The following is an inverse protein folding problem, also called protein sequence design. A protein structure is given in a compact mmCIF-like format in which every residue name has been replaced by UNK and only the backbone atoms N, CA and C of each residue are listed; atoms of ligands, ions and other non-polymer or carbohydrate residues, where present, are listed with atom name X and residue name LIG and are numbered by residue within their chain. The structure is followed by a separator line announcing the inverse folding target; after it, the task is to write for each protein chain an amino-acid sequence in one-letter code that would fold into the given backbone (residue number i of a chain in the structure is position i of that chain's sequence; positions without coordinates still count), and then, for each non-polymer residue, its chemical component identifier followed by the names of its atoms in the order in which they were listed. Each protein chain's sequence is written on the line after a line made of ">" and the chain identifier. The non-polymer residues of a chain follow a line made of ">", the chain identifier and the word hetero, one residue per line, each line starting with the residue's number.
data_IF_750611469718
#
_entry.id   IF_750611469718
#
_cell.length_a   1.000
_cell.length_b   1.000
_cell.length_c   1.000
_cell.angle_alpha   90.00
_cell.angle_beta   90.00
_cell.angle_gamma   90.00
#
_symmetry.space_group_name_H-M   'P 1'
#
loop_
_entity.id
_entity.type
_entity.pdbx_description
1 polymer ?
#
# COMPACT_ATOMS: atom_id res chain seq x y z
N UNK A 1 2.69 13.91 23.34
CA UNK A 1 2.27 13.15 24.19
C UNK A 1 1.46 12.11 23.92
N UNK A 2 2.09 11.09 23.44
CA UNK A 2 0.95 9.80 22.47
C UNK A 2 0.26 9.45 23.88
N UNK A 3 -1.35 9.86 23.09
CA UNK A 3 -2.05 8.95 24.14
C UNK A 3 -3.19 7.62 23.43
N UNK A 4 -2.92 6.73 24.03
CA UNK A 4 -3.35 5.58 23.74
C UNK A 4 -4.91 5.14 24.36
N UNK A 5 -5.81 4.65 23.49
CA UNK A 5 -6.62 4.78 23.88
C UNK A 5 -7.30 3.28 24.27
N UNK A 6 -6.57 1.98 23.82
CA UNK A 6 -6.44 0.77 24.13
C UNK A 6 -6.48 0.66 25.13
N UNK A 7 -7.45 -0.44 25.73
CA UNK A 7 -7.63 -0.67 26.99
C UNK A 7 -7.05 -2.19 26.94
N UNK A 8 -6.05 -2.81 27.57
CA UNK A 8 -5.62 -3.99 27.63
C UNK A 8 -6.70 -4.89 27.89
N UNK A 9 -7.58 -5.47 27.31
CA UNK A 9 -8.84 -6.59 27.61
C UNK A 9 -8.37 -8.20 27.57
N UNK A 10 -8.64 -9.15 28.87
CA UNK A 10 -8.72 -10.49 28.86
C UNK A 10 -9.22 -11.03 27.55
N UNK A 11 -8.49 -12.12 27.23
CA UNK A 11 -9.08 -12.94 25.94
C UNK A 11 -10.36 -13.20 26.01
N UNK A 12 -11.29 -13.85 27.28
CA UNK A 12 -12.62 -14.19 27.39
C UNK A 12 -13.13 -12.57 27.05
N UNK A 13 -12.93 -11.95 27.38
CA UNK A 13 -14.00 -10.35 27.20
C UNK A 13 -13.72 -9.65 25.95
N UNK A 14 -12.96 -10.37 24.62
CA UNK A 14 -12.64 -9.80 23.96
C UNK A 14 -13.89 -8.88 22.70
N UNK A 15 -14.67 -9.67 23.14
CA UNK A 15 -16.03 -9.55 22.12
C UNK A 15 -16.63 -7.97 22.76
N UNK A 16 -15.98 -7.18 24.44
CA UNK A 16 -16.28 -5.98 24.90
C UNK A 16 -15.19 -5.67 24.29
N UNK A 17 -14.06 -5.53 23.43
CA UNK A 17 -12.95 -4.62 23.75
C UNK A 17 -13.47 -2.94 22.64
N UNK A 18 -14.23 -3.82 21.36
CA UNK A 18 -14.71 -2.39 20.83
C UNK A 18 -15.85 -1.51 21.53
N UNK A 19 -16.98 -1.67 22.48
CA UNK A 19 -17.17 -1.19 23.56
C UNK A 19 -16.65 -0.24 24.20
N UNK A 20 -15.77 -0.55 25.16
CA UNK A 20 -14.76 -0.40 26.12
C UNK A 20 -13.83 0.73 25.47
N UNK A 21 -13.42 0.39 24.31
CA UNK A 21 -12.54 1.14 23.56
C UNK A 21 -13.41 2.79 23.39
N UNK A 22 -14.63 2.39 22.95
CA UNK A 22 -15.25 3.52 22.38
C UNK A 22 -15.49 4.07 23.93
N UNK A 23 -16.13 4.10 24.86
CA UNK A 23 -16.59 4.13 25.55
C UNK A 23 -15.40 4.92 26.88
N UNK A 24 -14.21 4.73 26.87
CA UNK A 24 -12.67 5.23 26.86
C UNK A 24 -12.47 6.16 26.26
N UNK A 25 -12.39 6.22 24.54
CA UNK A 25 -12.41 7.75 23.77
C UNK A 25 -13.47 8.38 24.31
N UNK A 26 -14.84 8.33 24.41
CA UNK A 26 -15.22 9.23 24.39
C UNK A 26 -15.61 9.65 25.86
N UNK A 27 -15.39 9.25 26.86
CA UNK A 27 -15.26 9.77 28.18
C UNK A 27 -13.61 10.92 28.14
N UNK A 28 -12.42 10.46 27.76
CA UNK A 28 -11.77 11.39 27.63
C UNK A 28 -11.83 12.45 26.18
N UNK A 29 -12.77 12.76 25.48
CA UNK A 29 -12.77 12.91 23.94
C UNK A 29 -12.49 14.48 24.22
N UNK A 30 -12.38 15.36 25.38
CA UNK A 30 -12.12 16.63 25.69
C UNK A 30 -10.40 16.55 25.38
N UNK A 31 -9.58 15.84 24.97
CA UNK A 31 -8.63 15.12 24.62
C UNK A 31 -8.38 15.35 23.23
N UNK A 32 -9.02 15.47 22.32
CA UNK A 32 -9.27 15.18 20.85
C UNK A 32 -9.62 16.40 20.31
N UNK A 33 -9.61 17.79 20.98
CA UNK A 33 -10.10 19.20 20.68
C UNK A 33 -9.12 19.93 20.51
N UNK A 34 -9.52 21.11 19.90
CA UNK A 34 -8.73 22.33 20.08
C UNK A 34 -7.32 22.55 19.46
N UNK A 35 -7.35 21.39 18.20
CA UNK A 35 -5.91 20.93 17.73
C UNK A 35 -6.20 22.17 16.07
N UNK A 36 -5.40 22.84 16.09
CA UNK A 36 -5.28 23.36 14.48
C UNK A 36 -5.66 22.71 13.54
N UNK A 37 -5.09 21.51 13.02
CA UNK A 37 -5.08 20.31 12.69
C UNK A 37 -5.42 19.04 12.49
N UNK A 38 -6.25 17.84 12.09
CA UNK A 38 -6.76 16.75 12.53
C UNK A 38 -6.02 15.77 11.35
N UNK A 39 -5.26 14.77 11.54
CA UNK A 39 -5.46 13.77 9.94
C UNK A 39 -5.56 12.69 10.60
N UNK A 40 -7.17 11.86 9.85
CA UNK A 40 -7.52 10.65 10.15
C UNK A 40 -6.82 9.81 9.05
N UNK A 41 -6.00 8.76 9.71
CA UNK A 41 -5.23 7.47 9.08
C UNK A 41 -6.79 6.96 8.06
N UNK A 42 -7.77 6.35 8.78
CA UNK A 42 -8.79 5.45 8.48
C UNK A 42 -10.00 5.60 8.71
N UNK A 43 -11.29 5.98 7.73
CA UNK A 43 -12.68 6.62 8.12
C UNK A 43 -12.74 5.38 9.66
N UNK A 44 -12.38 4.74 9.73
CA UNK A 44 -12.65 3.35 10.79
C UNK A 44 -11.83 2.97 12.02
N UNK A 45 -11.16 3.76 12.83
CA UNK A 45 -10.22 3.57 13.59
C UNK A 45 -10.70 3.04 14.62
N UNK A 46 -11.74 3.08 15.54
CA UNK A 46 -12.57 2.28 16.57
C UNK A 46 -13.22 0.94 16.00
N UNK A 47 -13.93 0.80 15.16
CA UNK A 47 -14.20 -0.29 15.05
C UNK A 47 -14.96 -0.45 13.09
N UNK A 48 -15.19 -1.36 12.81
CA UNK A 48 -15.88 -1.53 11.34
C UNK A 48 -17.04 -0.89 11.25
N UNK A 49 -17.42 -0.96 13.05
CA UNK A 49 -19.40 -1.01 13.05
C UNK A 49 -18.97 1.11 12.89
N UNK A 50 -19.87 1.31 12.10
CA UNK A 50 -19.55 2.83 11.74
C UNK A 50 -20.43 3.82 13.00
N UNK A 51 -21.66 2.85 13.97
CA UNK A 51 -22.25 3.24 15.07
C UNK A 51 -20.86 3.86 16.08
N UNK A 52 -19.59 3.57 16.38
CA UNK A 52 -18.75 3.27 16.90
C UNK A 52 -18.01 4.61 16.49
N UNK A 53 -17.48 4.55 14.98
CA UNK A 53 -16.89 5.78 14.70
C UNK A 53 -17.30 6.83 14.54
N UNK A 54 -18.85 7.24 13.91
CA UNK A 54 -19.49 8.66 13.54
C UNK A 54 -19.26 9.37 14.44
N UNK A 55 -19.55 9.38 15.70
CA UNK A 55 -20.39 10.58 16.69
C UNK A 55 -18.71 11.01 16.94
N UNK A 56 -17.54 9.62 17.01
CA UNK A 56 -16.51 10.70 18.09
C UNK A 56 -15.50 11.31 16.32
N UNK A 57 -15.81 10.67 14.96
CA UNK A 57 -15.05 11.45 13.78
C UNK A 57 -16.19 12.89 13.82
N UNK A 58 -17.35 12.91 13.94
CA UNK A 58 -18.22 14.44 14.22
C UNK A 58 -17.95 14.98 15.40
N UNK A 59 -17.48 14.78 16.65
CA UNK A 59 -17.01 15.26 17.63
C UNK A 59 -15.68 15.96 16.97
N UNK A 60 -14.71 15.15 16.55
CA UNK A 60 -13.55 15.81 16.33
C UNK A 60 -13.37 16.72 15.29
N UNK A 61 -13.94 16.44 14.22
CA UNK A 61 -14.39 17.71 13.25
C UNK A 61 -14.85 18.91 13.47
N UNK A 62 -15.96 18.94 14.50
CA UNK A 62 -16.23 20.32 14.73
C UNK A 62 -15.77 20.58 16.25
N UNK A 63 -14.68 19.97 16.54
CA UNK A 63 -13.91 21.24 17.70
C UNK A 63 -12.48 20.99 17.12
N UNK A 64 -12.05 20.72 16.46
CA UNK A 64 -10.83 21.39 15.73
C UNK A 64 -10.97 22.59 14.18
N UNK A 65 -9.81 22.86 14.06
CA UNK A 65 -10.04 23.76 13.55
C UNK A 65 -10.19 23.36 11.90
N UNK A 66 -9.59 22.36 11.62
CA UNK A 66 -9.55 21.71 10.00
C UNK A 66 -8.78 20.22 10.26
N UNK A 67 -9.69 19.54 9.58
CA UNK A 67 -9.90 18.02 9.30
C UNK A 67 -9.18 17.44 7.97
N UNK A 68 -8.55 16.59 8.04
CA UNK A 68 -8.26 15.92 6.90
C UNK A 68 -8.29 14.08 6.84
N UNK A 69 -8.73 13.39 5.82
CA UNK A 69 -8.44 12.10 5.79
C UNK A 69 -7.50 11.92 4.65
N UNK A 70 -6.37 10.88 5.45
CA UNK A 70 -5.51 9.92 4.83
C UNK A 70 -6.05 9.05 3.51
N UNK A 71 -5.80 9.42 2.07
CA UNK A 71 -5.73 8.20 1.53
C UNK A 71 -5.25 7.18 1.61
N UNK A 72 -4.87 6.27 2.29
CA UNK A 72 -3.57 5.50 2.40
C UNK A 72 -3.78 3.84 2.61
N UNK A 73 -5.41 3.82 2.94
CA UNK A 73 -6.09 2.48 3.41
C UNK A 73 -7.88 2.05 2.21
N UNK A 74 -7.72 0.47 2.17
CA UNK A 74 -8.44 0.00 0.97
C UNK A 74 -9.75 0.38 1.90
N UNK A 75 -10.80 1.23 1.54
CA UNK A 75 -12.28 1.75 1.93
C UNK A 75 -13.15 1.28 1.14
N UNK A 76 -14.69 0.79 1.81
CA UNK A 76 -15.96 0.47 1.02
C UNK A 76 -16.04 1.49 -0.70
N UNK A 77 -15.80 2.66 -0.46
CA UNK A 77 -16.20 3.10 -1.53
C UNK A 77 -15.04 3.14 -2.68
N UNK A 78 -14.01 3.12 -2.30
CA UNK A 78 -12.59 2.56 -2.96
C UNK A 78 -12.57 1.26 -3.96
N UNK A 79 -13.19 0.19 -2.87
CA UNK A 79 -13.36 -1.18 -3.21
C UNK A 79 -14.95 -0.94 -4.32
N UNK A 80 -15.87 -0.62 -4.09
CA UNK A 80 -17.03 -0.57 -5.08
C UNK A 80 -16.63 0.24 -6.00
N UNK A 81 -15.70 1.20 -6.62
CA UNK A 81 -15.62 1.76 -7.37
C UNK A 81 -14.93 0.82 -8.24
N UNK A 82 -13.25 0.17 -7.43
CA UNK A 82 -12.35 -0.40 -8.42
C UNK A 82 -13.05 -1.80 -9.13
N UNK A 83 -14.30 -2.19 -7.96
CA UNK A 83 -15.03 -3.36 -8.85
C UNK A 83 -16.34 -3.19 -9.91
N UNK A 84 -16.75 -1.97 -9.58
CA UNK A 84 -17.03 -1.49 -10.61
C UNK A 84 -16.44 -0.66 -11.85
N UNK A 85 -15.04 -0.88 -11.53
CA UNK A 85 -14.48 0.10 -12.94
C UNK A 85 -14.06 -1.16 -14.10
N UNK A 86 -14.39 -0.21 -15.39
CA UNK A 86 -13.37 -0.60 -16.35
C UNK A 86 -12.00 -0.57 -16.50
N UNK A 87 -10.96 0.15 -15.46
CA UNK A 87 -9.46 0.43 -15.27
C UNK A 87 -8.97 -0.80 -15.33
N UNK A 88 -7.73 -0.69 -15.87
CA UNK A 88 -7.06 -1.65 -15.93
C UNK A 88 -6.49 -2.51 -15.18
N UNK A 89 -6.59 -2.09 -13.43
CA UNK A 89 -6.09 -2.58 -12.52
C UNK A 89 -7.27 -3.36 -11.26
N UNK A 90 -8.30 -3.63 -11.84
CA UNK A 90 -9.95 -3.47 -11.11
C UNK A 90 -9.02 -5.46 -10.19
N UNK A 91 -8.48 -5.70 -11.11
CA UNK A 91 -8.38 -6.88 -10.15
C UNK A 91 -7.17 -7.14 -9.05
N UNK A 92 -6.54 -5.79 -8.88
CA UNK A 92 -6.11 -5.08 -7.32
C UNK A 92 -7.07 -5.72 -6.18
N UNK A 93 -8.36 -4.93 -6.25
CA UNK A 93 -9.34 -5.10 -5.59
C UNK A 93 -9.84 -6.78 -5.02
N UNK A 94 -10.06 -7.18 -6.79
CA UNK A 94 -10.39 -8.51 -6.66
C UNK A 94 -9.32 -9.37 -5.89
N UNK A 95 -8.67 -9.16 -6.14
CA UNK A 95 -7.30 -10.03 -5.59
C UNK A 95 -7.18 -9.74 -3.52
N UNK A 96 -7.86 -8.26 -3.31
CA UNK A 96 -7.90 -8.06 -1.81
C UNK A 96 -9.12 -8.82 -1.23
N UNK A 97 -10.06 -9.17 -2.08
CA UNK A 97 -11.14 -9.59 -1.63
C UNK A 97 -11.42 -11.36 -1.84
N UNK A 98 -10.38 -12.14 -2.65
CA UNK A 98 -9.96 -13.37 -2.84
C UNK A 98 -9.13 -13.81 -1.30
N UNK A 99 -8.09 -13.01 -1.56
CA UNK A 99 -7.24 -12.71 0.46
C UNK A 99 -7.88 -12.82 1.13
N UNK A 100 -9.01 -11.94 1.75
CA UNK A 100 -9.32 -11.67 2.63
C UNK A 100 -10.74 -12.87 2.70
N UNK A 101 -11.23 -13.99 1.56
CA UNK A 101 -11.96 -14.75 1.80
C UNK A 101 -11.12 -16.04 2.64
N UNK A 102 -10.33 -16.34 2.09
CA UNK A 102 -9.32 -17.60 1.61
C UNK A 102 -8.15 -17.34 3.84
N UNK A 103 -8.31 -16.06 3.96
CA UNK A 103 -7.81 -16.04 5.46
C UNK A 103 -8.45 -15.59 6.73
N UNK A 104 -9.98 -15.98 6.23
CA UNK A 104 -11.17 -15.78 6.94
C UNK A 104 -10.84 -14.39 7.62
N UNK A 105 -10.56 -13.20 6.53
CA UNK A 105 -10.60 -12.12 7.01
C UNK A 105 -12.42 -11.78 7.15
N UNK A 106 -12.49 -10.90 8.36
CA UNK A 106 -13.72 -10.87 8.56
C UNK A 106 -14.15 -9.62 7.95
N UNK A 107 -13.16 -9.32 7.57
CA UNK A 107 -12.65 -7.86 6.67
C UNK A 107 -13.48 -7.71 5.53
N UNK A 108 -14.25 -8.56 5.10
CA UNK A 108 -15.24 -8.65 4.08
C UNK A 108 -16.47 -6.97 3.78
N UNK A 109 -15.38 -6.08 4.33
CA UNK A 109 -16.08 -5.00 3.83
C UNK A 109 -16.98 -4.73 2.97
N UNK A 110 -16.68 -5.75 2.31
CA UNK A 110 -16.99 -5.61 0.64
C UNK A 110 -18.18 -6.35 0.08
N UNK A 111 -19.04 -6.29 -0.53
CA UNK A 111 -19.98 -4.61 -0.32
C UNK A 111 -20.49 -4.72 0.68
N UNK A 112 -20.37 -3.07 1.93
CA UNK A 112 -20.51 -2.90 2.80
C UNK A 112 -21.63 -1.65 2.58
N UNK A 113 -22.71 -1.58 2.61
CA UNK A 113 -23.85 -0.45 2.20
C UNK A 113 -23.51 0.33 3.30
N UNK A 114 -23.41 0.10 4.68
CA UNK A 114 -23.50 0.78 5.62
C UNK A 114 -22.30 1.79 5.83
N UNK A 115 -20.69 1.24 5.48
CA UNK A 115 -19.23 1.65 5.45
C UNK A 115 -19.30 2.86 4.36
N UNK A 116 -19.92 2.27 3.42
CA UNK A 116 -20.07 3.04 2.00
C UNK A 116 -20.75 3.90 2.45
N UNK A 117 -22.08 4.24 3.06
CA UNK A 117 -22.61 5.23 3.48
C UNK A 117 -22.12 6.16 4.73
N UNK A 118 -21.31 5.89 5.16
CA UNK A 118 -20.39 6.48 6.81
C UNK A 118 -19.43 6.88 5.78
N UNK A 119 -18.46 6.44 4.91
CA UNK A 119 -17.30 7.25 4.39
C UNK A 119 -17.79 8.20 3.12
N UNK A 120 -18.98 8.04 2.85
CA UNK A 120 -19.63 9.25 2.21
C UNK A 120 -19.89 10.21 2.93
N UNK A 121 -20.67 9.92 3.82
CA UNK A 121 -21.38 11.14 4.87
C UNK A 121 -19.72 12.16 5.42
N UNK A 122 -18.79 11.07 5.97
CA UNK A 122 -17.27 11.61 6.59
C UNK A 122 -17.10 12.80 4.86
N UNK A 123 -16.77 12.21 3.99
CA UNK A 123 -16.02 13.29 2.46
C UNK A 123 -17.22 14.28 2.37
N UNK A 124 -18.53 14.70 2.70
CA UNK A 124 -19.30 15.44 2.95
C UNK A 124 -18.87 16.69 3.89
N UNK A 125 -18.64 16.36 4.85
CA UNK A 125 -18.48 16.78 6.20
C UNK A 125 -16.52 17.06 6.79
N UNK A 126 -15.66 16.28 6.24
CA UNK A 126 -14.17 16.85 6.13
C UNK A 126 -13.92 18.08 5.47
N UNK A 127 -12.91 18.72 5.89
CA UNK A 127 -12.48 19.74 5.06
C UNK A 127 -11.38 19.29 3.72
N UNK A 128 -10.69 17.99 3.96
CA UNK A 128 -9.85 17.43 2.87
C UNK A 128 -10.01 15.89 3.11
N UNK A 129 -9.44 15.40 1.63
CA UNK A 129 -9.33 14.05 1.22
C UNK A 129 -7.85 14.26 0.48
N UNK A 130 -6.92 13.79 1.00
CA UNK A 130 -5.42 13.24 0.74
C UNK A 130 -5.04 12.20 0.58
N UNK A 131 -5.18 12.03 -0.87
CA UNK A 131 -4.64 10.62 -1.76
C UNK A 131 -3.02 10.08 -1.61
N UNK A 132 -2.74 9.39 -1.34
CA UNK A 132 -1.06 9.19 -1.82
C UNK A 132 -0.66 8.11 -3.00
N UNK A 133 -1.66 8.01 -3.37
CA UNK A 133 -1.37 7.47 -5.15
C UNK A 133 -2.84 7.50 -5.72
N UNK A 134 -2.67 7.38 -7.35
CA UNK A 134 -3.84 7.30 -8.47
C UNK A 134 -4.61 6.43 -8.07
N UNK A 135 -4.87 5.17 -7.30
CA UNK A 135 -5.83 4.16 -6.71
C UNK A 135 -6.60 4.61 -5.73
N UNK A 136 -5.95 5.44 -4.79
CA UNK A 136 -6.76 6.25 -3.67
C UNK A 136 -7.13 7.40 -4.08
N UNK A 137 -7.02 8.06 -5.48
CA UNK A 137 -7.01 9.54 -5.98
C UNK A 137 -8.36 9.43 -6.72
N UNK A 138 -8.54 8.57 -7.97
CA UNK A 138 -9.21 8.15 -9.02
C UNK A 138 -10.79 7.65 -8.08
N UNK A 139 -10.79 6.91 -7.47
CA UNK A 139 -12.43 6.88 -7.15
C UNK A 139 -13.18 8.43 -6.07
N UNK A 140 -12.52 8.69 -5.71
CA UNK A 140 -12.85 10.02 -4.98
C UNK A 140 -12.58 11.37 -5.81
N UNK A 141 -12.11 11.52 -7.00
CA UNK A 141 -12.23 12.75 -7.40
C UNK A 141 -13.33 13.31 -7.89
N UNK A 142 -14.73 12.93 -8.02
CA UNK A 142 -16.14 13.28 -7.44
C UNK A 142 -16.77 14.21 -6.41
N UNK A 143 -15.57 14.09 -5.23
CA UNK A 143 -15.92 15.03 -3.87
C UNK A 143 -14.93 15.77 -4.29
N UNK A 144 -15.79 17.06 -3.32
CA UNK A 144 -15.41 18.60 -3.47
C UNK A 144 -14.03 18.45 -2.41
N UNK A 145 -13.51 17.94 -1.26
CA UNK A 145 -12.61 17.69 -0.51
C UNK A 145 -11.52 16.88 -0.83
N UNK A 146 -11.46 16.47 -2.74
CA UNK A 146 -9.98 15.81 -2.96
C UNK A 146 -8.85 16.91 -3.06
N UNK A 147 -7.89 16.75 -2.23
CA UNK A 147 -6.76 17.31 -2.27
C UNK A 147 -5.83 16.55 -3.55
N UNK A 148 -4.81 17.17 -3.75
CA UNK A 148 -3.63 17.26 -4.56
C UNK A 148 -3.11 16.07 -3.92
N UNK A 149 -2.36 14.92 -4.57
CA UNK A 149 -2.22 13.50 -3.97
C UNK A 149 -0.83 13.86 -3.46
N UNK A 150 -0.48 13.46 -2.10
CA UNK A 150 0.78 13.91 -1.42
C UNK A 150 1.50 12.09 -1.89
N UNK A 151 2.72 12.05 -2.20
CA UNK A 151 3.53 10.79 -2.21
C UNK A 151 3.82 10.78 -0.32
N UNK A 152 3.75 8.76 -0.29
CA UNK A 152 4.19 8.79 1.05
C UNK A 152 5.41 9.28 1.45
N UNK A 153 5.68 9.90 2.63
CA UNK A 153 6.82 9.88 2.81
C UNK A 153 7.35 8.84 3.60
N UNK A 154 9.15 8.96 2.76
CA UNK A 154 9.85 7.77 3.51
C UNK A 154 10.80 8.96 4.20
N UNK A 155 11.49 8.24 5.40
CA UNK A 155 12.75 8.74 6.00
C UNK A 155 14.01 8.04 5.24
N UNK A 156 14.29 8.90 4.26
CA UNK A 156 15.64 8.60 3.17
C UNK A 156 16.76 8.49 4.01
N UNK A 157 16.97 9.51 4.91
CA UNK A 157 18.01 9.25 6.33
C UNK A 157 18.32 8.17 6.96
N UNK A 158 17.19 7.33 7.02
CA UNK A 158 17.31 6.17 7.26
C UNK A 158 17.47 4.77 6.70
N UNK A 159 17.80 5.26 5.51
CA UNK A 159 18.22 3.91 4.38
C UNK A 159 19.21 4.39 3.38
N UNK A 160 20.72 3.88 4.30
CA UNK A 160 21.88 4.19 3.53
C UNK A 160 21.78 3.83 2.62
N UNK A 161 21.86 4.44 1.44
CA UNK A 161 21.99 4.27 0.01
C UNK A 161 23.81 2.80 -0.50
N UNK A 162 23.22 2.54 -1.14
CA UNK A 162 24.57 1.61 -1.35
C UNK A 162 24.75 0.84 -2.46
N UNK A 163 25.75 0.98 -3.39
CA UNK A 163 26.01 0.71 -5.22
C UNK A 163 25.32 -0.70 -5.15
N UNK A 164 24.73 -1.12 -6.25
CA UNK A 164 24.18 -2.23 -6.68
C UNK A 164 24.75 -3.00 -7.19
N UNK A 165 26.00 -3.94 -7.07
CA UNK A 165 26.63 -4.50 -7.33
C UNK A 165 26.70 -5.86 -7.61
N UNK A 166 26.59 -6.52 -8.67
CA UNK A 166 26.27 -8.13 -8.69
C UNK A 166 27.93 -8.54 -8.60
N UNK A 167 27.42 -9.06 -7.35
CA UNK A 167 28.83 -9.96 -6.92
C UNK A 167 29.01 -10.99 -7.71
N UNK A 168 27.94 -12.20 -7.60
CA UNK A 168 28.32 -13.44 -8.66
C UNK A 168 27.23 -13.71 -9.73
N UNK A 169 25.91 -14.11 -9.19
CA UNK A 169 24.68 -13.91 -9.69
C UNK A 169 23.87 -12.16 -9.87
N UNK A 170 23.19 -12.12 -10.74
CA UNK A 170 21.86 -11.29 -10.31
C UNK A 170 20.99 -11.34 -9.42
N UNK A 171 20.48 -10.93 -8.40
CA UNK A 171 19.53 -11.54 -7.19
C UNK A 171 18.10 -10.75 -7.62
N UNK A 172 17.31 -11.29 -7.99
CA UNK A 172 15.71 -10.88 -7.95
C UNK A 172 15.08 -11.26 -6.79
N UNK A 173 14.13 -10.52 -6.06
CA UNK A 173 13.41 -10.67 -5.25
C UNK A 173 11.69 -10.26 -5.32
N UNK A 174 10.60 -11.16 -5.05
CA UNK A 174 9.56 -10.70 -4.46
C UNK A 174 9.20 -10.65 -3.24
N UNK A 175 8.64 -9.98 -2.51
CA UNK A 175 8.25 -9.75 -1.28
C UNK A 175 6.90 -10.14 -1.10
N UNK A 176 6.79 -11.39 -0.87
CA UNK A 176 5.13 -12.20 -0.59
C UNK A 176 4.37 -11.51 0.51
N UNK A 177 3.65 -10.97 0.02
CA UNK A 177 2.57 -10.47 1.50
C UNK A 177 1.17 -11.85 2.31
N UNK A 178 0.67 -11.25 2.56
CA UNK A 178 -0.30 -12.48 3.25
C UNK A 178 -1.67 -12.24 2.28
N UNK A 179 -1.64 -11.47 1.37
CA UNK A 179 -2.71 -11.38 0.49
C UNK A 179 -1.92 -11.43 -0.80
N UNK A 180 -1.55 -12.61 -1.26
CA UNK A 180 -0.65 -12.24 -2.73
C UNK A 180 -1.44 -12.35 -3.87
N UNK A 181 -2.59 -12.28 -4.30
CA UNK A 181 -3.30 -12.14 -5.41
C UNK A 181 -3.34 -10.57 -5.32
N UNK A 182 -3.39 -9.84 -4.61
CA UNK A 182 -3.39 -8.63 -4.50
C UNK A 182 -2.04 -7.91 -4.87
N UNK A 183 -0.79 -8.40 -4.80
CA UNK A 183 0.45 -8.01 -5.55
C UNK A 183 0.51 -8.72 -6.34
N UNK A 184 -0.15 -9.86 -7.02
CA UNK A 184 0.10 -10.58 -8.02
C UNK A 184 1.09 -11.52 -7.80
N UNK A 185 1.60 -11.62 -7.05
CA UNK A 185 2.40 -12.83 -6.56
C UNK A 185 2.27 -14.10 -7.03
N UNK A 186 1.24 -15.06 -7.73
CA UNK A 186 1.11 -15.81 -8.57
C UNK A 186 1.95 -16.09 -10.00
N UNK A 187 1.45 -14.57 -10.11
CA UNK A 187 1.87 -14.11 -11.47
C UNK A 187 3.70 -14.08 -11.64
N UNK A 188 4.28 -13.33 -10.98
CA UNK A 188 5.70 -13.15 -10.42
C UNK A 188 6.48 -14.48 -10.09
N UNK A 189 5.38 -15.21 -9.56
CA UNK A 189 6.09 -16.59 -9.33
C UNK A 189 6.43 -17.65 -10.68
N UNK A 190 5.54 -17.44 -11.30
CA UNK A 190 5.33 -18.37 -12.71
C UNK A 190 6.57 -17.62 -13.41
N UNK A 191 6.56 -16.01 -13.50
CA UNK A 191 7.41 -15.59 -14.68
C UNK A 191 9.54 -15.86 -13.86
N UNK A 192 9.40 -16.18 -12.43
CA UNK A 192 10.46 -16.52 -11.77
C UNK A 192 10.66 -18.09 -11.98
N UNK A 193 9.56 -19.04 -12.03
CA UNK A 193 10.25 -20.30 -12.33
C UNK A 193 10.53 -20.46 -14.03
N UNK A 194 9.47 -20.12 -14.61
CA UNK A 194 10.42 -19.79 -16.22
C UNK A 194 11.50 -19.35 -16.28
N UNK A 195 11.93 -17.92 -15.69
CA UNK A 195 12.81 -17.59 -16.03
C UNK A 195 14.61 -18.48 -15.12
N UNK A 196 13.85 -18.75 -14.13
CA UNK A 196 15.26 -19.95 -13.33
C UNK A 196 15.13 -20.98 -13.84
N UNK A 197 14.58 -21.36 -15.41
CA UNK A 197 14.92 -22.70 -16.04
C UNK A 197 15.90 -21.91 -16.92
N UNK A 198 15.84 -20.92 -17.18
CA UNK A 198 17.01 -20.23 -18.19
C UNK A 198 17.64 -19.61 -18.15
N UNK A 199 17.97 -19.03 -16.90
CA UNK A 199 19.17 -18.27 -16.58
C UNK A 199 19.32 -18.72 -15.08
N UNK A 200 18.90 -19.72 -14.39
CA UNK A 200 19.55 -19.95 -13.00
C UNK A 200 20.80 -20.17 -12.76
N UNK A 201 21.87 -20.10 -13.88
CA UNK A 201 23.35 -19.97 -13.85
C UNK A 201 23.72 -18.28 -13.35
N UNK A 202 22.97 -17.85 -14.12
CA UNK A 202 23.46 -16.55 -13.51
C UNK A 202 22.26 -15.33 -13.18
N UNK A 203 21.20 -16.04 -12.43
CA UNK A 203 20.14 -15.34 -11.62
C UNK A 203 20.14 -16.11 -10.44
N UNK A 204 19.33 -15.51 -9.53
CA UNK A 204 19.19 -16.02 -8.33
C UNK A 204 17.07 -15.67 -8.35
N UNK A 205 16.47 -15.98 -7.77
CA UNK A 205 14.62 -15.66 -7.70
C UNK A 205 14.58 -16.23 -6.89
N UNK A 206 13.97 -15.18 -6.06
CA UNK A 206 13.79 -15.49 -4.43
C UNK A 206 12.12 -14.76 -4.17
N UNK A 207 11.34 -15.52 -3.84
CA UNK A 207 10.13 -15.21 -3.03
C UNK A 207 9.70 -16.00 -2.06
N UNK A 208 9.80 -14.48 -1.04
CA UNK A 208 9.79 -15.12 0.49
C UNK A 208 8.90 -13.81 1.13
N UNK A 209 8.14 -14.45 2.21
CA UNK A 209 7.21 -13.50 3.02
C UNK A 209 7.38 -14.07 4.75
N UNK A 210 6.83 -13.05 5.70
CA UNK A 210 6.83 -13.47 7.07
C UNK A 210 8.46 -13.41 7.75
N UNK A 211 9.18 -12.89 7.13
CA UNK A 211 10.17 -12.29 7.53
C UNK A 211 10.38 -11.79 8.88
N UNK A 212 11.17 -12.06 9.70
CA UNK A 212 11.39 -10.57 10.61
C UNK A 212 11.82 -9.55 10.16
N UNK A 213 11.65 -7.99 10.53
CA UNK A 213 12.69 -7.14 9.80
C UNK A 213 14.28 -7.20 9.73
N UNK A 214 14.68 -7.54 10.78
CA UNK A 214 15.88 -7.38 10.27
C UNK A 214 17.04 -8.78 9.14
N UNK A 215 15.92 -9.34 9.26
CA UNK A 215 16.60 -10.96 8.38
C UNK A 215 15.74 -10.03 6.85
N UNK A 216 14.77 -9.36 6.92
CA UNK A 216 14.35 -8.61 5.65
C UNK A 216 15.16 -7.76 5.25
N UNK A 217 15.81 -7.19 5.92
CA UNK A 217 16.93 -6.27 6.13
C UNK A 217 18.04 -6.55 5.45
N UNK A 218 18.25 -7.85 5.74
CA UNK A 218 19.44 -8.67 5.48
C UNK A 218 19.43 -8.98 3.82
N UNK A 219 18.12 -9.69 4.13
CA UNK A 219 17.90 -10.25 2.42
C UNK A 219 17.55 -8.88 1.35
N UNK A 220 17.43 -7.58 1.58
CA UNK A 220 17.66 -6.42 0.86
C UNK A 220 18.83 -6.22 0.59
N UNK A 221 19.51 -6.48 1.33
CA UNK A 221 21.38 -5.59 1.21
C UNK A 221 21.95 -6.89 -0.14
N UNK A 222 21.60 -7.53 -0.31
CA UNK A 222 22.06 -8.70 -0.86
C UNK A 222 21.47 -8.75 -2.46
N UNK A 223 19.70 -8.26 -2.69
CA UNK A 223 19.40 -8.34 -3.61
C UNK A 223 19.55 -7.14 -4.88
N UNK A 224 19.69 -7.37 -5.86
CA UNK A 224 19.56 -6.56 -6.75
C UNK A 224 18.46 -5.74 -7.35
N UNK A 225 17.98 -6.90 -7.83
CA UNK A 225 15.92 -6.43 -8.51
C UNK A 225 15.28 -6.35 -7.49
N UNK A 226 14.06 -5.45 -7.04
CA UNK A 226 12.94 -6.06 -6.63
C UNK A 226 11.78 -6.06 -7.61
N UNK A 227 11.13 -7.02 -7.01
CA UNK A 227 9.11 -7.04 -8.13
C UNK A 227 8.81 -6.85 -7.10
N UNK A 228 7.54 -5.42 -6.86
CA UNK A 228 6.86 -5.33 -6.12
C UNK A 228 5.86 -5.81 -5.67
N UNK A 229 4.93 -4.88 -7.17
CA UNK A 229 3.41 -5.10 -7.28
C UNK A 229 3.06 -5.24 -8.59
N UNK A 230 2.47 -6.53 -9.47
CA UNK A 230 2.04 -6.21 -10.95
C UNK A 230 0.40 -5.67 -11.17
N UNK A 231 0.34 -5.50 -9.85
CA UNK A 231 -1.79 -4.96 -9.89
C UNK A 231 -2.06 -3.55 -9.58
N UNK A 232 -0.93 -2.98 -9.93
CA UNK A 232 -0.82 -1.34 -9.09
C UNK A 232 -0.31 -0.39 -10.30
N UNK A 233 -1.07 0.51 -10.32
CA UNK A 233 -0.26 2.00 -10.83
C UNK A 233 0.77 2.11 -10.78
N UNK A 234 1.00 2.09 -9.15
CA UNK A 234 2.22 2.99 -8.84
C UNK A 234 2.81 2.24 -7.78
N UNK A 235 4.41 2.03 -7.61
CA UNK A 235 4.88 1.58 -6.51
C UNK A 235 4.51 1.57 -5.06
N UNK A 236 5.00 0.98 -3.93
CA UNK A 236 4.24 0.80 -2.77
C UNK A 236 5.60 1.33 -2.01
N UNK A 237 5.39 1.09 -0.50
CA UNK A 237 6.17 1.71 0.44
C UNK A 237 7.72 0.34 0.05
N UNK A 238 7.47 -0.54 -0.01
CA UNK A 238 8.99 -1.32 -0.56
C UNK A 238 9.30 -1.63 -1.60
N UNK A 239 8.61 -0.94 -2.48
CA UNK A 239 9.55 -0.17 -4.14
C UNK A 239 10.34 1.03 -3.38
N UNK A 240 9.51 1.56 -2.68
CA UNK A 240 10.14 3.25 -2.57
C UNK A 240 11.47 2.86 -1.74
N UNK A 241 11.06 2.55 -0.80
CA UNK A 241 12.52 1.97 0.19
C UNK A 241 13.53 0.93 -0.08
N UNK A 242 13.24 0.34 -1.59
CA UNK A 242 14.41 -0.18 -1.84
C UNK A 242 15.05 0.56 -2.96
N UNK A 243 14.06 1.22 -3.56
CA UNK A 243 14.67 2.43 -4.32
C UNK A 243 15.86 2.90 -3.46
N UNK A 244 15.12 3.96 -2.78
CA UNK A 244 16.09 4.77 -1.48
C UNK A 244 17.93 3.50 -1.35
N UNK A 245 17.97 2.36 -0.88
CA UNK A 245 18.90 1.97 -0.61
C UNK A 245 19.74 1.56 -2.37
N UNK A 246 19.48 1.38 -3.72
CA UNK A 246 19.90 1.61 -5.21
C UNK A 246 19.40 0.40 -5.46
N UNK A 247 18.47 -0.02 -5.45
CA UNK A 247 17.68 -1.69 -5.53
C UNK A 247 17.12 -0.74 -6.86
N UNK A 248 17.27 -1.85 -7.93
CA UNK A 248 16.32 -1.67 -9.20
C UNK A 248 14.75 -2.40 -8.52
N UNK A 249 13.97 -1.45 -9.23
CA UNK A 249 12.38 -1.93 -9.02
C UNK A 249 12.04 -1.79 -10.22
N UNK A 250 11.38 -3.03 -10.15
CA UNK A 250 10.01 -3.64 -11.21
C UNK A 250 8.17 -3.23 -10.34
N UNK A 251 7.62 -2.72 -11.03
CA UNK A 251 6.31 -2.65 -10.23
C UNK A 251 5.35 -1.86 -10.89
N UNK A 252 4.44 -0.90 -10.61
CA UNK A 252 3.61 -0.15 -10.47
C UNK A 252 3.88 0.83 -11.20
N UNK A 253 4.43 1.77 -12.68
CA UNK A 253 4.74 2.92 -13.11
C UNK A 253 3.98 2.94 -14.12
N UNK A 254 2.45 2.94 -14.23
CA UNK A 254 1.73 2.99 -15.36
C UNK A 254 1.91 4.41 -15.41
N UNK A 255 1.03 5.25 -16.63
CA UNK A 255 0.79 6.48 -17.13
C UNK A 255 0.27 7.32 -16.28
N UNK A 256 -1.02 6.56 -16.01
CA UNK A 256 -1.97 7.64 -14.95
C UNK A 256 -1.10 8.19 -13.32
N UNK A 257 -0.61 6.95 -13.23
CA UNK A 257 0.24 6.71 -11.87
C UNK A 257 1.16 7.82 -11.83
N UNK A 258 1.92 7.82 -12.91
CA UNK A 258 2.92 8.69 -13.27
C UNK A 258 2.42 9.99 -13.31
N UNK A 259 1.30 10.51 -13.71
CA UNK A 259 0.71 11.67 -13.66
C UNK A 259 0.36 12.17 -12.80
N UNK A 260 -0.39 10.92 -11.47
CA UNK A 260 -1.06 11.36 -10.43
C UNK A 260 0.26 11.95 -9.88
N UNK A 261 1.50 11.66 -9.71
CA UNK A 261 2.65 11.70 -9.03
C UNK A 261 3.20 12.73 -9.40
N UNK A 262 2.90 13.49 -10.25
CA UNK A 262 3.72 14.71 -11.18
C UNK A 262 5.09 13.54 -11.60
N UNK A 263 5.39 13.00 -11.98
CA UNK A 263 6.33 12.10 -12.63
C UNK A 263 6.77 12.77 -13.90
N UNK A 264 7.65 13.58 -14.05
CA UNK A 264 7.37 14.19 -15.81
C UNK A 264 8.79 13.80 -16.22
N UNK A 265 9.08 12.88 -17.06
CA UNK A 265 9.68 12.08 -17.98
C UNK A 265 10.33 10.58 -17.42
N UNK A 266 11.32 10.48 -17.50
CA UNK A 266 11.57 8.74 -17.69
C UNK A 266 11.41 8.43 -15.78
N UNK A 267 10.32 7.58 -15.46
CA UNK A 267 9.85 6.96 -14.62
C UNK A 267 11.75 5.69 -14.19
N UNK A 268 12.11 5.32 -13.25
CA UNK A 268 13.23 4.44 -12.93
C UNK A 268 12.98 3.61 -12.83
N UNK A 269 11.56 3.26 -11.93
CA UNK A 269 10.93 2.00 -12.46
C UNK A 269 10.54 1.32 -13.58
N UNK A 270 10.90 -0.33 -13.24
CA UNK A 270 10.30 -0.58 -14.92
C UNK A 270 8.89 -1.21 -14.50
N UNK A 271 7.94 -0.89 -15.59
CA UNK A 271 7.11 -1.27 -15.17
C UNK A 271 6.21 -2.74 -15.16
N UNK A 272 5.34 -3.18 -14.46
CA UNK A 272 5.32 -5.06 -14.46
C UNK A 272 3.80 -4.57 -15.08
N UNK A 273 3.36 -5.67 -15.60
CA UNK A 273 1.70 -6.13 -15.98
C UNK A 273 1.52 -7.42 -15.31
N UNK A 274 0.06 -7.30 -16.02
CA UNK A 274 -0.34 -8.72 -15.04
C UNK A 274 -0.07 -9.94 -16.59
N UNK A 275 1.01 -9.92 -17.32
CA UNK A 275 1.46 -10.39 -18.34
C UNK A 275 2.96 -11.30 -17.91
N UNK A 276 2.65 -12.84 -17.71
CA UNK A 276 3.70 -13.31 -17.45
C UNK A 276 5.34 -13.56 -18.28
N UNK A 277 4.72 -12.99 -19.94
CA UNK A 277 5.71 -12.75 -20.87
C UNK A 277 5.91 -11.60 -20.80
N UNK A 278 5.53 -10.52 -20.11
CA UNK A 278 6.20 -9.25 -20.21
C UNK A 278 6.76 -9.14 -19.29
N UNK A 279 6.96 -9.43 -18.01
CA UNK A 279 7.49 -10.11 -16.74
C UNK A 279 9.03 -10.60 -17.46
N UNK A 280 8.89 -11.83 -17.76
CA UNK A 280 10.13 -12.54 -18.29
C UNK A 280 10.74 -12.12 -19.11
N UNK A 281 11.03 -10.85 -20.14
CA UNK A 281 11.26 -9.85 -21.02
C UNK A 281 11.68 -8.86 -20.34
N UNK A 282 11.19 -8.47 -19.22
CA UNK A 282 12.00 -7.39 -18.59
C UNK A 282 13.10 -7.79 -17.71
N UNK A 283 12.86 -9.50 -17.16
CA UNK A 283 13.87 -9.75 -16.52
C UNK A 283 15.12 -9.98 -17.05
N UNK A 284 14.46 -10.62 -18.34
CA UNK A 284 15.91 -11.21 -19.51
C UNK A 284 16.65 -9.67 -20.00
N UNK A 285 15.88 -8.85 -20.16
CA UNK A 285 16.25 -7.42 -20.19
C UNK A 285 17.33 -6.78 -19.36
N UNK A 286 16.97 -7.07 -18.36
CA UNK A 286 18.27 -6.55 -17.01
C UNK A 286 19.09 -7.77 -16.92
N UNK A 287 19.08 -9.12 -16.90
CA UNK A 287 20.06 -10.18 -16.96
C UNK A 287 21.29 -9.76 -18.22
N UNK A 288 20.75 -9.42 -19.72
CA UNK A 288 21.26 -9.17 -20.45
C UNK A 288 21.99 -7.94 -20.59
N UNK A 289 21.44 -6.49 -19.73
CA UNK A 289 22.11 -5.59 -19.24
C UNK A 289 22.41 -5.54 -17.64
N UNK A 290 23.28 -6.62 -17.81
CA UNK A 290 23.92 -6.83 -16.11
C UNK A 290 24.88 -5.39 -15.44
N UNK A 291 25.77 -4.96 -16.92
CA UNK A 291 26.76 -3.79 -16.97
C UNK A 291 26.00 -2.66 -16.16
N UNK A 292 24.46 -2.37 -16.46
CA UNK A 292 24.11 -1.21 -16.23
C UNK A 292 23.43 -1.47 -14.89
N UNK A 293 23.40 -2.27 -14.06
CA UNK A 293 22.66 -2.37 -13.00
C UNK A 293 23.03 -1.16 -11.88
N UNK A 294 24.27 -0.89 -11.52
CA UNK A 294 24.85 -0.16 -10.94
C UNK A 294 24.18 1.13 -11.30
N UNK A 295 24.50 1.99 -12.44
CA UNK A 295 23.99 2.84 -13.31
C UNK A 295 22.40 3.14 -12.47
N UNK A 296 21.53 2.11 -13.11
CA UNK A 296 20.24 2.27 -13.00
C UNK A 296 19.89 1.91 -11.25
N UNK A 297 20.35 1.63 -10.26
CA UNK A 297 20.59 1.50 -9.16
C UNK A 297 20.56 2.96 -8.66
N UNK A 298 21.15 4.05 -9.18
CA UNK A 298 21.45 5.29 -8.56
C UNK A 298 20.67 6.30 -9.54
N UNK A 299 19.85 5.83 -10.45
CA UNK A 299 18.96 7.12 -11.16
C UNK A 299 17.60 6.53 -10.01
#
# INVERSE_FOLDING_TARGET
>A
SDFRYDIKIPQCLRKLSTPLNFLNLWLHKKRLRGFDVVFFVDPSFVSRHTKWNAPLYRYMIKHNKTSYLCGSGDTALMVHYWINSKEKYKYYVQGIINGAKKNNYSVLLYPNKKLEKWENELLHIIDGYIPIWYEYAQPFRQYKCIKKTIRIPIPIQKYKYTPNIVKDKIVFFHGVPTREEAKGTPIIREAFRIMEKKYGDEAEFICAGGLPFDEYMQLISRVNVILDDANSYSIAMNGLLSMAKGKIVMGGAESEGNKELGIDGVNPVFNLTRDVIQICNQIEYIILHKDKIEEWGRS
#
